data_IF_710125592708
#
_entry.id   IF_710125592708
#
_cell.length_a   1.000
_cell.length_b   1.000
_cell.length_c   1.000
_cell.angle_alpha   90.00
_cell.angle_beta   90.00
_cell.angle_gamma   90.00
#
_symmetry.space_group_name_H-M   'P 1'
#
loop_
_entity.id
_entity.type
_entity.pdbx_description
1 polymer ?
#
# COMPACT_ATOMS: atom_id res chain seq x y z
N UNK A 1 -9.37 12.68 6.96
CA UNK A 1 -7.74 12.04 7.26
C UNK A 1 -7.82 10.45 6.36
N UNK A 2 -7.03 10.42 5.55
CA UNK A 2 -6.95 8.83 5.10
C UNK A 2 -5.57 8.45 6.00
N UNK A 3 -5.93 7.27 6.30
CA UNK A 3 -5.07 6.54 7.31
C UNK A 3 -3.41 6.33 6.34
N UNK A 4 -4.16 5.75 5.43
CA UNK A 4 -2.85 4.71 4.63
C UNK A 4 -2.81 5.43 3.19
N UNK A 5 -1.81 5.89 2.67
CA UNK A 5 -1.67 6.23 1.22
C UNK A 5 -2.09 8.23 1.61
N UNK A 6 -1.63 8.94 1.76
CA UNK A 6 -2.39 10.46 1.94
C UNK A 6 -2.55 10.83 0.63
N UNK A 7 -1.65 10.11 -0.79
CA UNK A 7 -1.71 10.39 -1.49
C UNK A 7 -3.62 10.02 -2.36
N UNK A 8 -4.43 9.33 -1.79
CA UNK A 8 -5.63 8.92 -1.53
C UNK A 8 -6.73 10.35 -1.35
N UNK A 9 -5.95 10.82 -0.84
CA UNK A 9 -7.13 12.07 -0.23
C UNK A 9 -7.29 12.86 -1.36
N UNK A 10 -8.69 13.17 -1.55
CA UNK A 10 -9.81 14.06 -2.55
C UNK A 10 -10.07 12.94 -3.85
N UNK A 11 -9.65 12.17 -3.82
CA UNK A 11 -10.63 10.92 -4.86
C UNK A 11 -11.43 10.13 -3.98
N UNK A 12 -12.25 10.09 -5.05
CA UNK A 12 -13.72 9.22 -4.54
C UNK A 12 -13.78 7.74 -5.63
N UNK A 13 -14.38 6.71 -4.76
CA UNK A 13 -14.79 5.61 -5.83
C UNK A 13 -15.99 5.26 -4.92
N UNK A 14 -17.11 4.69 -5.97
CA UNK A 14 -18.51 4.11 -5.52
C UNK A 14 -18.36 3.14 -4.36
N UNK A 15 -17.43 1.91 -4.32
CA UNK A 15 -17.31 0.68 -3.27
C UNK A 15 -16.56 1.64 -2.21
N UNK A 16 -15.96 2.85 -2.26
CA UNK A 16 -15.23 2.73 -1.37
C UNK A 16 -14.87 4.63 -0.52
N UNK A 17 -16.48 5.01 -1.14
CA UNK A 17 -15.99 6.32 -1.16
C UNK A 17 -15.20 6.83 -1.04
N UNK A 18 -14.79 8.02 0.14
CA UNK A 18 -13.74 9.25 -0.45
C UNK A 18 -12.48 9.01 0.64
N UNK A 19 -12.35 7.23 0.50
CA UNK A 19 -11.18 6.93 1.48
C UNK A 19 -10.43 7.34 2.73
N UNK A 20 -11.49 8.17 3.32
CA UNK A 20 -11.03 8.75 4.67
C UNK A 20 -11.53 7.85 5.59
N UNK A 21 -11.22 7.99 7.19
CA UNK A 21 -11.59 7.49 8.21
C UNK A 21 -12.27 8.07 9.04
N UNK A 22 -12.12 9.10 8.88
CA UNK A 22 -12.97 10.18 10.18
C UNK A 22 -11.95 11.36 10.04
N UNK A 23 -12.17 12.47 11.07
CA UNK A 23 -11.53 13.80 11.25
C UNK A 23 -10.76 13.83 12.31
N UNK A 24 -9.45 13.48 13.04
CA UNK A 24 -8.56 13.99 14.04
C UNK A 24 -9.63 15.02 15.07
N UNK A 25 -10.09 15.92 14.30
CA UNK A 25 -10.73 17.64 15.07
C UNK A 25 -11.52 16.48 16.00
N UNK A 26 -12.39 15.67 15.60
CA UNK A 26 -13.14 15.00 16.28
C UNK A 26 -13.25 13.90 17.77
N UNK A 27 -13.00 12.69 16.89
CA UNK A 27 -13.33 11.73 18.00
C UNK A 27 -11.80 11.48 18.54
N UNK A 28 -11.18 12.43 17.88
CA UNK A 28 -9.20 11.90 17.88
C UNK A 28 -9.11 10.95 17.36
N UNK A 29 -7.62 10.79 17.33
CA UNK A 29 -6.42 9.90 16.62
C UNK A 29 -6.65 8.34 16.89
N UNK A 30 -6.81 8.17 18.20
CA UNK A 30 -6.60 6.91 18.88
C UNK A 30 -8.24 6.16 18.70
N UNK A 31 -9.00 6.76 18.84
CA UNK A 31 -10.76 6.70 18.36
C UNK A 31 -10.50 6.31 16.51
N UNK A 32 -10.14 6.78 15.99
CA UNK A 32 -9.90 6.74 14.22
C UNK A 32 -9.32 5.54 13.90
N UNK A 33 -7.90 5.25 14.77
CA UNK A 33 -7.17 4.19 14.81
C UNK A 33 -8.07 2.55 15.01
N UNK A 34 -8.43 3.13 16.13
CA UNK A 34 -9.45 1.79 16.81
C UNK A 34 -10.44 0.95 15.96
N UNK A 35 -11.10 2.05 15.42
CA UNK A 35 -12.27 1.65 14.13
C UNK A 35 -12.20 1.83 12.74
N UNK A 36 -10.95 1.51 12.40
CA UNK A 36 -10.21 1.91 11.14
C UNK A 36 -11.13 0.72 10.12
N UNK A 37 -11.17 -0.48 10.43
CA UNK A 37 -11.38 -1.34 9.60
C UNK A 37 -13.10 -1.31 9.44
N UNK A 38 -13.97 -0.64 10.56
CA UNK A 38 -15.44 -0.83 10.04
C UNK A 38 -15.27 0.72 9.29
N UNK A 39 -15.03 1.76 9.64
CA UNK A 39 -14.77 3.10 8.69
C UNK A 39 -14.31 3.33 7.51
N UNK A 40 -13.27 2.29 7.13
CA UNK A 40 -12.86 2.41 6.37
C UNK A 40 -12.24 1.01 4.98
N UNK A 41 -13.84 0.81 4.69
CA UNK A 41 -13.51 -1.19 3.78
C UNK A 41 -12.75 -1.42 2.87
N UNK A 42 -11.78 -0.12 2.06
CA UNK A 42 -10.66 -0.61 1.70
C UNK A 42 -9.49 -1.02 2.43
N UNK A 43 -9.89 -0.54 3.38
CA UNK A 43 -8.32 -1.16 4.06
C UNK A 43 -8.25 -2.73 4.64
N UNK A 44 -9.11 -3.08 4.30
CA UNK A 44 -9.36 -5.10 4.24
C UNK A 44 -8.77 -5.54 3.24
N UNK A 45 -9.68 -4.43 1.86
CA UNK A 45 -9.20 -5.13 0.71
C UNK A 45 -7.46 -5.11 0.35
N UNK A 46 -6.94 -3.89 0.65
CA UNK A 46 -5.99 -3.54 0.66
C UNK A 46 -4.43 -4.81 1.38
N UNK A 47 -5.14 -4.87 2.42
CA UNK A 47 -4.59 -5.62 3.41
C UNK A 47 -4.62 -7.26 2.94
N UNK A 48 -5.25 -7.56 2.07
CA UNK A 48 -5.57 -9.13 1.19
C UNK A 48 -4.59 -9.07 0.34
N UNK A 49 -4.23 -7.92 -0.42
CA UNK A 49 -3.01 -7.93 -1.37
C UNK A 49 -1.98 -7.57 -1.06
N UNK A 50 -1.64 -7.12 -0.20
CA UNK A 50 -0.40 -7.18 0.89
C UNK A 50 -0.03 -8.64 1.74
N UNK A 51 -1.20 -9.44 1.88
CA UNK A 51 -0.80 -10.67 2.26
C UNK A 51 -0.32 -11.63 1.09
N UNK A 52 -1.17 -11.15 -0.10
CA UNK A 52 -0.85 -12.11 -1.29
C UNK A 52 1.08 -11.22 -2.01
N UNK A 53 1.35 -10.62 -1.75
CA UNK A 53 2.15 -10.00 -1.51
C UNK A 53 3.69 -10.75 -1.23
N UNK A 54 3.39 -11.16 0.57
CA UNK A 54 3.96 -11.48 1.92
C UNK A 54 4.17 -13.16 1.17
N UNK A 55 2.92 -13.80 0.42
CA UNK A 55 3.31 -15.19 0.24
C UNK A 55 3.72 -15.64 -1.38
N UNK A 56 3.99 -14.72 -2.06
CA UNK A 56 4.30 -15.18 -3.56
C UNK A 56 5.65 -13.48 -3.80
N UNK A 57 5.92 -12.70 -3.36
CA UNK A 57 6.64 -11.87 -3.98
C UNK A 57 8.30 -12.36 -3.20
N UNK A 58 9.42 -12.24 -3.94
CA UNK A 58 10.57 -12.38 -3.07
C UNK A 58 11.27 -10.87 -2.41
N UNK A 59 11.25 -9.95 -3.16
CA UNK A 59 11.38 -8.83 -2.48
C UNK A 59 10.51 -7.86 -1.14
N UNK A 60 9.49 -9.17 -0.73
CA UNK A 60 8.45 -8.78 0.18
C UNK A 60 9.80 -8.22 1.19
N UNK A 61 10.31 -8.67 1.58
CA UNK A 61 11.32 -8.71 2.91
C UNK A 61 11.64 -7.04 2.84
N UNK A 62 12.28 -6.35 1.60
CA UNK A 62 12.41 -5.49 1.95
C UNK A 62 11.46 -4.34 1.45
N UNK A 63 10.32 -4.34 0.34
CA UNK A 63 9.41 -3.27 0.26
C UNK A 63 8.36 -3.36 1.51
N UNK A 64 7.58 -4.75 2.36
CA UNK A 64 6.86 -4.90 2.97
C UNK A 64 5.33 -4.90 2.19
N UNK A 65 5.51 -4.57 0.59
CA UNK A 65 4.33 -4.33 0.05
C UNK A 65 3.43 -3.16 0.17
N UNK A 66 3.69 -2.38 0.58
CA UNK A 66 2.75 -1.59 2.04
C UNK A 66 2.46 -0.23 0.79
N UNK A 67 1.47 -0.25 -0.82
CA UNK A 67 1.69 0.66 -1.47
C UNK A 67 0.16 0.56 -1.65
N UNK A 68 -0.93 1.27 -1.43
CA UNK A 68 -1.86 1.43 -1.30
C UNK A 68 -2.69 2.16 -2.55
N UNK A 69 -2.27 4.05 -3.00
CA UNK A 69 -2.56 4.42 -3.51
C UNK A 69 -1.81 4.12 -5.42
N UNK A 70 -0.56 3.34 -4.97
CA UNK A 70 -0.23 2.27 -6.50
C UNK A 70 -1.00 1.68 -7.41
N UNK A 71 -1.16 0.58 -6.13
CA UNK A 71 -1.95 -0.68 -5.93
C UNK A 71 -3.47 -0.30 -6.71
N UNK A 72 -4.48 0.62 -6.29
CA UNK A 72 -5.81 1.39 -6.50
C UNK A 72 -5.83 1.50 -7.83
N UNK A 73 -4.75 2.84 -8.29
CA UNK A 73 -4.63 3.34 -9.56
C UNK A 73 -4.18 2.74 -10.47
N UNK A 74 -3.45 1.50 -10.38
CA UNK A 74 -2.68 0.60 -11.56
C UNK A 74 -3.21 -0.82 -11.74
N UNK A 75 -4.35 -1.07 -10.38
CA UNK A 75 -5.15 -2.11 -11.04
C UNK A 75 -6.80 -1.53 -10.99
N UNK A 76 -6.98 -0.92 -11.60
CA UNK A 76 -8.30 -0.67 -12.05
C UNK A 76 -9.72 -0.08 -11.09
N UNK A 77 -8.48 0.40 -9.72
CA UNK A 77 -9.80 0.78 -8.53
C UNK A 77 -9.94 -0.58 -7.69
N UNK A 78 -8.92 -1.39 -7.68
CA UNK A 78 -8.75 -2.77 -6.79
C UNK A 78 -7.32 -2.22 -5.93
N UNK A 79 -7.44 -3.33 -4.98
CA UNK A 79 -6.65 -2.87 -3.26
C UNK A 79 -6.12 -4.37 -3.61
N UNK A 80 -6.50 -5.54 -3.96
CA UNK A 80 -5.99 -7.00 -3.48
C UNK A 80 -5.06 -7.36 -4.59
N UNK A 81 -4.41 -6.55 -5.85
CA UNK A 81 -3.76 -7.13 -6.62
C UNK A 81 -2.02 -7.06 -5.87
N UNK A 82 -1.30 -7.64 -6.61
CA UNK A 82 0.21 -7.90 -5.93
C UNK A 82 1.15 -6.32 -6.64
N UNK A 83 1.47 -7.00 -7.75
CA UNK A 83 2.68 -6.47 -8.59
C UNK A 83 2.50 -5.14 -9.64
N UNK A 84 2.66 -3.88 -8.88
CA UNK A 84 2.56 -2.90 -9.69
C UNK A 84 4.11 -2.24 -10.77
N UNK A 85 3.92 -1.44 -11.16
CA UNK A 85 4.92 -0.70 -11.86
C UNK A 85 5.43 0.07 -11.35
N UNK A 86 4.91 0.71 -10.02
CA UNK A 86 5.67 1.29 -9.36
C UNK A 86 6.93 0.65 -8.55
N UNK A 87 6.01 -0.77 -7.71
CA UNK A 87 6.99 -1.93 -7.20
C UNK A 87 8.19 -2.39 -8.22
N UNK A 88 8.09 -2.71 -9.30
CA UNK A 88 8.62 -2.79 -10.24
C UNK A 88 10.07 -1.97 -10.35
N UNK A 89 9.41 -0.75 -10.67
CA UNK A 89 11.06 0.24 -11.04
C UNK A 89 11.47 0.83 -9.92
N UNK A 90 10.57 1.38 -8.54
CA UNK A 90 11.40 1.76 -7.53
C UNK A 90 11.70 0.75 -6.18
N UNK A 91 11.46 -0.58 -6.22
CA UNK A 91 11.61 -1.65 -5.06
C UNK A 91 12.44 -2.38 -5.89
N UNK A 92 12.00 -3.62 -7.04
CA UNK A 92 12.93 -4.36 -7.41
C UNK A 92 13.94 -4.14 -8.03
N UNK A 93 13.84 -3.04 -9.33
CA UNK A 93 14.83 -2.58 -9.39
C UNK A 93 15.99 -2.16 -9.21
N UNK A 94 15.59 -1.45 -7.76
CA UNK A 94 16.91 -1.04 -6.70
C UNK A 94 17.37 -2.15 -6.14
N UNK A 95 16.61 -3.01 -5.51
CA UNK A 95 17.27 -4.24 -4.79
C UNK A 95 18.19 -5.21 -6.06
N UNK A 96 17.75 -5.38 -6.87
CA UNK A 96 18.22 -6.01 -8.39
C UNK A 96 20.07 -5.66 -8.37
N UNK A 97 19.60 -4.04 -8.64
CA UNK A 97 20.89 -3.01 -8.66
C UNK A 97 21.51 -3.09 -7.69
N UNK A 98 21.36 -3.15 -6.30
CA UNK A 98 22.07 -3.18 -4.93
C UNK A 98 23.11 -4.63 -4.78
N UNK A 99 21.96 -5.76 -4.81
CA UNK A 99 22.44 -7.14 -4.94
C UNK A 99 23.63 -7.03 -6.00
N UNK A 100 23.45 -6.57 -7.53
CA UNK A 100 24.31 -6.48 -8.32
C UNK A 100 25.62 -5.94 -7.93
N UNK A 101 25.42 -4.78 -8.01
CA UNK A 101 26.65 -3.67 -7.24
C UNK A 101 27.63 -4.93 -6.34
N UNK A 102 27.17 -5.16 -5.18
CA UNK A 102 27.49 -5.96 -4.40
C UNK A 102 28.36 -7.40 -4.44
N UNK A 103 27.74 -7.99 -5.17
CA UNK A 103 28.27 -9.64 -6.12
C UNK A 103 29.32 -8.96 -7.17
N UNK A 104 29.64 -7.41 -7.63
CA UNK A 104 30.97 -7.42 -8.29
C UNK A 104 31.80 -6.48 -7.86
N UNK A 105 31.34 -5.99 -6.38
CA UNK A 105 32.62 -5.58 -5.48
C UNK A 105 33.00 -6.39 -4.13
N UNK A 106 32.50 -7.30 -4.27
CA UNK A 106 32.63 -8.20 -2.44
C UNK A 106 33.82 -8.81 -2.52
N UNK A 107 35.20 -8.14 -3.16
CA UNK A 107 36.37 -8.01 -2.75
C UNK A 107 36.97 -7.40 -2.47
#
# INVERSE_FOLDING_TARGET
MVMLSPELAGFTDDRFGDFTTGNVLGPGLDVLVAEAEERTPWITEFWKGVDACRATCPYFAFCGGAHPANRYFEHGGRMDGTRTRYCTTAKIALMEGVTRHVREHAR
#
